data_IF_802833030712
#
_entry.id   IF_802833030712
#
_cell.length_a   1.000
_cell.length_b   1.000
_cell.length_c   1.000
_cell.angle_alpha   90.00
_cell.angle_beta   90.00
_cell.angle_gamma   90.00
#
_symmetry.space_group_name_H-M   'P 1'
#
loop_
_entity.id
_entity.type
_entity.pdbx_description
1 polymer ?
#
# COMPACT_ATOMS: atom_id res chain seq x y z
N UNK A 1 -2.39 -4.89 -12.85
CA UNK A 1 -1.98 -3.61 -12.19
C UNK A 1 -2.53 -3.46 -10.78
N UNK A 2 -1.98 -2.93 -10.41
CA UNK A 2 -2.66 -2.26 -8.45
C UNK A 2 -2.32 -0.78 -8.24
N UNK A 3 -3.37 -0.52 -7.46
CA UNK A 3 -4.91 -0.53 -7.52
C UNK A 3 -5.42 -0.83 -8.54
N UNK A 4 -6.61 -1.41 -8.53
CA UNK A 4 -7.97 -1.75 -9.43
C UNK A 4 -8.14 -0.64 -10.50
N UNK A 5 -8.20 0.33 -9.88
CA UNK A 5 -8.24 1.96 -10.84
C UNK A 5 -7.95 3.05 -10.06
N UNK A 6 -7.75 4.39 -10.14
CA UNK A 6 -7.57 5.41 -9.84
C UNK A 6 -8.03 6.19 -9.10
N UNK A 7 -9.73 5.39 -8.85
CA UNK A 7 -10.71 5.66 -8.20
C UNK A 7 -12.22 5.35 -8.21
N UNK A 8 -12.98 5.27 -7.31
CA UNK A 8 -14.01 4.28 -7.37
C UNK A 8 -14.67 4.40 -8.23
N UNK A 9 -15.18 5.56 -8.93
CA UNK A 9 -15.86 5.55 -10.35
C UNK A 9 -15.44 4.79 -11.17
N UNK A 10 -14.03 4.77 -11.53
CA UNK A 10 -13.20 4.53 -12.53
C UNK A 10 -13.21 2.39 -12.43
N UNK A 11 -12.95 1.80 -10.70
CA UNK A 11 -13.19 0.76 -10.81
C UNK A 11 -14.86 0.02 -10.98
N UNK A 12 -16.00 0.80 -10.65
CA UNK A 12 -17.27 0.55 -10.63
C UNK A 12 -17.48 0.43 -11.74
N UNK A 13 -16.68 1.38 -13.38
CA UNK A 13 -17.02 0.98 -14.44
C UNK A 13 -16.39 -0.26 -14.75
N UNK A 14 -15.02 -0.54 -14.11
CA UNK A 14 -14.08 -1.89 -14.85
C UNK A 14 -15.09 -2.54 -14.34
N UNK A 15 -15.84 -3.09 -13.17
CA UNK A 15 -16.74 -3.67 -12.83
C UNK A 15 -18.11 -4.16 -13.66
N UNK A 16 -18.14 -3.17 -14.12
CA UNK A 16 -19.50 -3.58 -15.40
C UNK A 16 -19.15 -3.78 -16.58
N UNK A 17 -18.04 -3.80 -17.08
CA UNK A 17 -17.63 -4.23 -17.63
C UNK A 17 -17.03 -5.94 -18.07
N UNK A 18 -16.79 -6.47 -16.54
CA UNK A 18 -16.54 -7.84 -16.24
C UNK A 18 -17.67 -8.51 -16.21
N UNK A 19 -18.89 -7.62 -15.86
CA UNK A 19 -20.21 -8.56 -15.52
C UNK A 19 -20.54 -8.84 -16.81
N UNK A 20 -20.52 -7.91 -17.79
CA UNK A 20 -20.98 -7.83 -19.27
C UNK A 20 -20.27 -9.31 -20.26
N UNK A 21 -18.77 -9.32 -19.73
CA UNK A 21 -17.76 -10.51 -20.10
C UNK A 21 -17.07 -11.71 -18.97
N UNK A 22 -18.32 -12.31 -18.68
CA UNK A 22 -18.05 -13.39 -17.52
C UNK A 22 -16.78 -14.80 -17.87
N UNK A 23 -16.33 -14.42 -19.23
CA UNK A 23 -15.77 -15.32 -20.09
C UNK A 23 -14.18 -15.08 -19.73
N UNK A 24 -13.50 -14.04 -19.54
CA UNK A 24 -12.62 -13.09 -19.43
C UNK A 24 -11.94 -13.26 -18.05
N UNK A 25 -10.84 -14.12 -17.35
CA UNK A 25 -10.25 -14.13 -16.27
C UNK A 25 -9.68 -12.40 -16.20
N UNK A 26 -10.02 -12.10 -14.91
CA UNK A 26 -9.28 -11.17 -14.48
C UNK A 26 -8.94 -11.18 -13.29
N UNK A 27 -7.90 -10.25 -12.95
CA UNK A 27 -7.34 -10.21 -11.69
C UNK A 27 -6.56 -8.94 -11.41
N UNK A 28 -6.24 -8.93 -9.50
CA UNK A 28 -5.83 -7.04 -9.26
C UNK A 28 -4.26 -7.90 -8.49
N UNK A 29 -3.32 -7.57 -8.87
CA UNK A 29 -1.82 -8.21 -8.46
C UNK A 29 -1.63 -7.60 -6.79
N UNK A 30 -1.79 -8.01 -6.24
CA UNK A 30 -1.76 -7.59 -4.54
C UNK A 30 -0.83 -8.87 -4.33
N UNK A 31 0.38 -8.81 -4.71
CA UNK A 31 1.44 -10.21 -4.30
C UNK A 31 1.11 -10.41 -3.12
N UNK A 32 1.24 -9.48 -1.94
CA UNK A 32 1.76 -9.98 -0.77
C UNK A 32 0.98 -10.75 0.04
N UNK A 33 -0.36 -10.94 0.02
CA UNK A 33 -1.45 -11.94 -0.13
C UNK A 33 -1.01 -13.29 -0.26
N UNK A 34 -0.28 -13.81 -1.10
CA UNK A 34 0.35 -14.86 -1.58
C UNK A 34 1.44 -15.13 -1.04
N UNK A 35 2.29 -14.54 0.23
CA UNK A 35 3.75 -14.81 0.70
C UNK A 35 2.69 -16.31 2.21
N UNK A 36 3.47 -17.25 1.78
CA UNK A 36 3.10 -18.32 2.66
C UNK A 36 3.27 -18.03 4.57
N UNK A 37 3.69 -17.56 4.48
CA UNK A 37 3.34 -17.08 6.10
C UNK A 37 2.11 -15.59 6.25
N UNK A 38 1.95 -14.91 5.07
CA UNK A 38 0.68 -14.68 5.11
C UNK A 38 -0.72 -15.14 4.69
N UNK A 39 -0.62 -16.09 4.36
CA UNK A 39 -1.47 -17.15 4.05
C UNK A 39 -1.38 -18.15 5.54
N UNK A 40 -0.60 -18.54 6.21
CA UNK A 40 -0.36 -19.09 7.41
C UNK A 40 -1.16 -17.97 8.40
N UNK A 41 -0.92 -16.90 8.60
CA UNK A 41 -1.75 -16.21 9.36
C UNK A 41 -3.08 -16.28 8.81
N UNK A 42 -3.92 -16.27 7.37
CA UNK A 42 -4.95 -16.20 7.60
C UNK A 42 -5.22 -17.45 7.95
N UNK A 43 -4.73 -18.36 8.60
CA UNK A 43 -5.23 -20.10 8.48
C UNK A 43 -5.55 -19.71 9.78
N UNK A 44 -4.06 -19.47 11.22
CA UNK A 44 -4.15 -19.39 12.29
C UNK A 44 -5.47 -18.14 12.94
N UNK A 45 -5.91 -17.12 12.15
CA UNK A 45 -7.04 -16.21 12.22
C UNK A 45 -8.10 -16.90 11.66
N UNK A 46 -8.41 -17.68 10.60
CA UNK A 46 -9.26 -18.58 10.82
C UNK A 46 -9.75 -19.61 11.68
N UNK A 47 -8.84 -20.37 11.92
CA UNK A 47 -8.82 -21.67 12.86
C UNK A 47 -8.98 -20.61 14.53
N UNK A 48 -9.08 -19.08 14.53
CA UNK A 48 -9.75 -18.95 15.57
C UNK A 48 -8.64 -19.20 16.84
N UNK A 49 -7.37 -19.35 16.25
CA UNK A 49 -5.99 -19.23 17.57
C UNK A 49 -5.57 -18.04 18.17
N UNK A 50 -5.91 -17.23 17.33
CA UNK A 50 -5.82 -16.02 18.05
C UNK A 50 -6.83 -15.04 18.98
N UNK A 51 -7.50 -16.06 18.46
CA UNK A 51 -9.35 -15.41 19.09
C UNK A 51 -9.80 -14.47 18.57
N UNK A 52 -10.71 -13.72 18.94
CA UNK A 52 -11.06 -12.55 17.93
C UNK A 52 -10.47 -11.71 17.68
N UNK A 53 -10.35 -11.03 16.50
CA UNK A 53 -9.24 -9.58 16.29
C UNK A 53 -9.42 -8.44 17.35
N UNK A 54 -8.81 -7.63 17.65
CA UNK A 54 -8.91 -6.25 18.43
C UNK A 54 -8.19 -5.47 17.75
N UNK A 55 -6.96 -5.72 17.79
CA UNK A 55 -6.42 -4.22 17.15
C UNK A 55 -5.47 -4.53 15.81
N UNK A 56 -5.11 -4.05 15.15
CA UNK A 56 -4.22 -4.01 13.63
C UNK A 56 -3.73 -3.34 13.36
N UNK A 57 -2.22 -3.02 13.49
CA UNK A 57 -1.44 -2.25 13.42
C UNK A 57 -0.33 -2.35 12.28
N UNK A 58 0.21 -1.11 11.96
CA UNK A 58 1.81 -1.53 11.19
C UNK A 58 2.04 -0.51 10.16
N UNK A 59 2.87 -0.97 9.01
CA UNK A 59 3.50 -0.02 8.32
C UNK A 59 4.20 -0.44 6.75
N UNK A 60 4.17 0.32 5.91
CA UNK A 60 5.16 -0.13 4.71
C UNK A 60 5.54 1.04 3.87
N UNK A 61 7.00 1.15 4.30
CA UNK A 61 7.86 2.21 4.33
C UNK A 61 8.99 1.77 3.32
N UNK A 62 9.52 2.89 2.69
CA UNK A 62 10.46 2.49 1.44
C UNK A 62 11.11 3.97 1.03
N UNK A 63 12.15 3.87 0.57
CA UNK A 63 13.25 5.64 0.10
C UNK A 63 13.28 5.44 -1.04
N UNK A 64 12.34 4.99 -2.22
CA UNK A 64 12.66 4.96 -3.19
C UNK A 64 12.68 6.25 -4.28
N UNK A 65 12.06 7.35 -3.59
CA UNK A 65 11.88 8.58 -3.76
C UNK A 65 12.19 10.00 -2.47
N UNK A 66 13.11 9.34 -1.87
CA UNK A 66 13.68 9.85 -0.74
C UNK A 66 14.23 11.20 -0.94
N UNK A 67 15.40 11.06 -2.26
CA UNK A 67 15.61 12.83 -2.81
C UNK A 67 14.50 13.78 -3.89
N UNK A 68 14.78 14.95 -3.89
CA UNK A 68 14.13 15.77 -4.71
C UNK A 68 14.54 15.37 -5.89
N UNK A 69 15.59 14.38 -6.62
CA UNK A 69 15.80 13.89 -7.85
C UNK A 69 15.41 12.80 -8.33
N UNK A 70 14.51 11.98 -7.15
CA UNK A 70 13.81 10.91 -7.69
C UNK A 70 12.80 11.05 -8.00
N UNK A 71 12.18 10.84 -8.93
CA UNK A 71 11.15 11.13 -9.94
C UNK A 71 10.23 9.96 -10.87
N UNK A 72 9.23 9.60 -11.00
CA UNK A 72 8.21 8.45 -11.44
C UNK A 72 7.07 9.01 -11.84
N UNK A 73 6.35 8.85 -13.00
CA UNK A 73 5.26 8.80 -13.37
C UNK A 73 4.12 9.02 -11.94
N UNK A 74 4.66 8.37 -11.13
CA UNK A 74 3.19 7.88 -10.27
C UNK A 74 3.28 9.64 -9.48
N UNK A 75 4.08 10.33 -9.89
CA UNK A 75 4.29 11.64 -9.20
C UNK A 75 3.22 12.60 -9.77
N UNK A 76 2.70 12.37 -10.95
CA UNK A 76 1.80 12.78 -11.71
C UNK A 76 0.45 12.42 -11.60
N UNK A 77 -0.41 13.29 -11.12
CA UNK A 77 -2.13 12.78 -10.49
C UNK A 77 -2.69 12.66 -11.64
N UNK A 78 -2.63 13.50 -13.07
CA UNK A 78 -3.43 13.02 -14.17
C UNK A 78 -2.96 12.04 -14.85
N UNK A 79 -2.21 11.41 -14.27
CA UNK A 79 -1.79 9.62 -15.04
C UNK A 79 -2.32 9.09 -13.31
N UNK A 80 -1.63 8.76 -12.40
CA UNK A 80 -1.72 7.90 -11.65
C UNK A 80 -3.41 8.32 -10.50
N UNK A 81 -3.74 9.56 -10.66
CA UNK A 81 -5.01 10.25 -9.72
C UNK A 81 -4.39 10.71 -8.31
N UNK A 82 -5.10 11.38 -7.55
CA UNK A 82 -5.00 12.16 -6.58
C UNK A 82 -4.43 11.80 -5.61
N UNK A 83 -3.85 10.31 -4.87
CA UNK A 83 -3.41 9.99 -4.27
C UNK A 83 -2.04 8.93 -4.82
N UNK A 84 -0.71 8.97 -3.74
CA UNK A 84 0.29 8.24 -4.48
C UNK A 84 0.49 7.39 -3.73
N UNK A 85 1.66 7.84 -2.20
CA UNK A 85 1.72 6.99 -1.59
C UNK A 85 0.85 6.00 -0.73
N UNK A 86 -0.25 6.04 -0.58
CA UNK A 86 -1.36 5.88 0.36
C UNK A 86 -1.71 4.45 -1.00
N UNK A 87 -1.97 5.41 -2.12
CA UNK A 87 -2.51 4.66 -3.46
C UNK A 87 -1.88 3.54 -3.75
N UNK A 88 0.05 3.47 -3.74
CA UNK A 88 0.75 2.74 -4.16
C UNK A 88 0.95 1.88 -3.08
N UNK A 89 1.33 2.02 -2.25
CA UNK A 89 1.84 0.71 -0.92
C UNK A 89 0.76 0.71 0.17
N UNK A 90 0.03 2.24 0.51
CA UNK A 90 -1.39 1.84 1.52
C UNK A 90 -1.75 0.60 0.89
N UNK A 91 -2.52 0.69 -0.11
CA UNK A 91 -3.30 -0.25 -0.83
C UNK A 91 -3.06 -1.97 -0.75
N UNK A 92 -1.65 -2.17 -0.83
CA UNK A 92 -1.17 -3.68 -0.26
C UNK A 92 -1.38 -3.61 0.68
N UNK A 93 -0.89 -2.86 1.85
CA UNK A 93 -1.18 -2.84 3.25
C UNK A 93 -2.65 -3.22 3.95
N UNK A 94 -3.41 -2.53 3.41
CA UNK A 94 -4.89 -2.89 3.53
C UNK A 94 -5.59 -4.10 3.41
N UNK A 95 -5.07 -4.55 1.94
CA UNK A 95 -5.61 -5.72 1.54
C UNK A 95 -4.81 -6.94 1.90
N UNK A 96 -3.71 -7.12 2.47
CA UNK A 96 -2.97 -8.01 3.10
C UNK A 96 -3.78 -8.42 4.32
N UNK A 97 -4.36 -7.27 5.13
CA UNK A 97 -4.55 -7.33 6.33
C UNK A 97 -6.17 -7.47 6.13
N UNK A 98 -6.89 -7.35 5.58
CA UNK A 98 -8.55 -7.47 4.90
C UNK A 98 -8.31 -9.01 4.85
N UNK A 99 -7.24 -9.90 4.16
CA UNK A 99 -7.04 -10.87 3.76
C UNK A 99 -6.96 -12.05 4.63
N UNK A 100 -5.87 -11.64 5.74
CA UNK A 100 -5.57 -12.19 6.80
C UNK A 100 -7.06 -12.44 8.33
N UNK A 101 -7.36 -11.15 8.47
CA UNK A 101 -8.72 -11.06 9.09
C UNK A 101 -10.34 -11.64 8.66
N UNK A 102 -9.75 -11.56 7.24
CA UNK A 102 -11.04 -11.90 6.52
C UNK A 102 -12.22 -10.95 6.48
N UNK A 103 -12.06 -9.83 7.03
CA UNK A 103 -12.84 -8.52 7.77
C UNK A 103 -12.22 -6.99 7.01
N UNK A 104 -13.14 -6.30 6.14
CA UNK A 104 -13.34 -5.08 5.77
C UNK A 104 -13.36 -3.27 6.32
N UNK A 105 -12.64 -2.81 6.30
CA UNK A 105 -12.28 -1.58 6.50
C UNK A 105 -13.37 -1.17 6.26
N UNK A 106 -14.18 -0.35 7.40
CA UNK A 106 -15.65 0.17 7.23
C UNK A 106 -15.15 1.87 7.05
N UNK A 107 -14.24 1.88 7.79
CA UNK A 107 -14.34 3.90 8.15
C UNK A 107 -12.90 4.34 8.44
N UNK A 108 -12.54 4.96 7.93
CA UNK A 108 -11.21 5.48 7.70
C UNK A 108 -10.85 7.41 8.23
N UNK A 109 -9.80 7.65 9.12
CA UNK A 109 -9.14 9.03 9.23
C UNK A 109 -7.76 9.01 8.65
N UNK A 110 -7.58 9.94 8.30
CA UNK A 110 -6.41 10.19 7.44
C UNK A 110 -6.02 11.59 7.48
N UNK A 111 -3.98 11.52 8.02
CA UNK A 111 -3.12 12.40 7.71
C UNK A 111 -2.52 12.42 7.01
N UNK A 112 -2.18 13.41 5.87
CA UNK A 112 -1.38 13.25 4.44
C UNK A 112 -0.54 14.22 4.55
N UNK A 113 0.58 13.95 4.24
CA UNK A 113 1.68 14.73 3.86
C UNK A 113 2.62 14.64 2.52
N UNK A 114 2.54 15.50 1.91
CA UNK A 114 3.64 16.64 0.78
C UNK A 114 4.68 16.77 1.42
N UNK A 115 6.08 15.74 1.21
CA UNK A 115 7.41 16.01 2.10
C UNK A 115 8.21 16.58 1.48
N UNK A 116 7.93 16.43 -0.13
CA UNK A 116 9.00 17.09 -0.72
C UNK A 116 7.72 17.71 -1.90
N UNK A 117 8.03 18.96 -1.67
CA UNK A 117 6.35 19.80 -2.70
C UNK A 117 7.42 20.20 -4.16
N UNK A 118 8.08 20.33 -4.44
CA UNK A 118 9.00 20.21 -5.34
C UNK A 118 10.24 19.49 -5.88
N UNK A 119 10.05 18.91 -6.71
CA UNK A 119 10.54 17.87 -7.31
C UNK A 119 11.41 18.27 -8.85
N UNK A 120 12.30 17.52 -8.97
CA UNK A 120 13.53 17.63 -10.12
C UNK A 120 13.07 16.79 -11.36
N UNK A 121 12.31 16.77 -12.55
CA UNK A 121 12.23 15.88 -13.32
C UNK A 121 12.99 15.87 -14.17
N UNK A 122 13.34 15.01 -14.79
CA UNK A 122 14.30 14.64 -15.85
C UNK A 122 13.58 15.29 -17.22
N UNK A 123 14.48 16.10 -18.11
CA UNK A 123 14.05 16.38 -19.35
C UNK A 123 13.88 15.17 -20.35
N UNK A 124 15.20 14.43 -20.48
CA UNK A 124 15.33 13.17 -20.74
C UNK A 124 14.10 12.22 -20.06
N UNK A 125 13.69 11.09 -21.30
CA UNK A 125 13.25 9.78 -20.85
C UNK A 125 14.16 9.15 -19.88
N UNK A 126 13.95 8.42 -18.59
CA UNK A 126 14.79 7.93 -17.96
C UNK A 126 13.80 6.60 -17.35
N UNK A 127 14.65 5.65 -17.54
CA UNK A 127 14.11 4.20 -16.66
C UNK A 127 13.89 4.56 -15.36
N UNK A 128 13.31 3.54 -14.70
CA UNK A 128 12.73 3.93 -13.35
C UNK A 128 14.26 3.06 -12.42
N UNK A 129 14.96 3.70 -11.43
CA UNK A 129 15.58 3.43 -11.34
C UNK A 129 17.30 3.06 -11.88
N UNK A 130 17.43 4.23 -12.93
CA UNK A 130 18.64 4.23 -13.74
C UNK A 130 19.71 5.38 -12.86
N UNK A 131 20.81 5.53 -13.38
CA UNK A 131 21.72 6.48 -12.28
C UNK A 131 22.27 6.82 -13.75
N UNK A 132 22.10 8.49 -14.11
CA UNK A 132 22.46 9.29 -15.07
C UNK A 132 23.19 9.80 -14.49
N UNK A 133 24.73 10.04 -15.68
CA UNK A 133 26.09 11.21 -14.61
C UNK A 133 25.84 12.75 -15.13
N UNK A 134 24.84 13.26 -16.35
CA UNK A 134 24.56 14.33 -16.82
C UNK A 134 23.03 14.63 -16.70
N UNK A 135 22.43 15.23 -16.49
CA UNK A 135 20.35 15.21 -16.45
C UNK A 135 20.56 16.48 -15.94
N UNK A 136 19.84 17.08 -17.12
CA UNK A 136 18.78 18.67 -17.06
C UNK A 136 17.84 18.04 -16.79
N UNK A 137 17.30 19.15 -15.83
CA UNK A 137 16.17 18.54 -14.75
C UNK A 137 15.19 20.25 -14.88
N UNK A 138 14.08 20.14 -14.55
CA UNK A 138 12.68 20.76 -14.66
C UNK A 138 12.38 20.64 -13.09
N UNK A 139 12.02 22.11 -12.27
CA UNK A 139 11.31 21.87 -11.27
C UNK A 139 9.84 21.89 -11.27
N UNK A 140 9.27 20.96 -10.90
CA UNK A 140 7.98 20.30 -10.99
C UNK A 140 7.29 20.30 -9.11
N UNK A 141 6.28 20.99 -9.35
CA UNK A 141 5.28 21.04 -7.85
C UNK A 141 4.90 19.86 -8.17
N UNK A 142 4.87 19.03 -6.67
CA UNK A 142 4.21 17.89 -6.59
C UNK A 142 2.76 18.37 -5.75
N UNK A 143 1.99 17.25 -5.84
CA UNK A 143 0.23 17.64 -5.05
C UNK A 143 0.24 16.10 -4.62
N UNK A 144 1.13 15.01 -4.98
CA UNK A 144 0.36 13.62 -3.88
C UNK A 144 1.57 13.27 -2.62
N UNK A 145 0.95 12.98 -2.12
CA UNK A 145 1.43 12.43 -0.71
C UNK A 145 2.76 11.75 -0.84
N UNK A 146 3.80 12.02 0.48
CA UNK A 146 4.95 11.04 0.15
C UNK A 146 4.38 10.15 1.95
N UNK A 147 3.63 10.71 2.67
CA UNK A 147 3.32 9.96 3.25
C UNK A 147 2.06 9.81 4.06
N UNK A 148 1.30 8.81 4.82
CA UNK A 148 -0.07 9.14 4.89
C UNK A 148 -0.53 8.19 5.91
N UNK A 149 -0.47 8.81 7.35
CA UNK A 149 -1.39 7.79 8.73
C UNK A 149 -3.06 7.90 8.41
N UNK A 150 -3.25 6.80 8.71
CA UNK A 150 -4.43 5.80 8.91
C UNK A 150 -5.06 5.61 9.82
N UNK A 151 -6.11 5.70 10.45
CA UNK A 151 -6.80 5.39 11.51
C UNK A 151 -8.10 4.74 10.94
N UNK A 152 -8.48 3.41 11.32
CA UNK A 152 -9.89 2.79 10.85
C UNK A 152 -10.23 2.06 11.59
N UNK A 153 -11.58 1.34 11.01
CA UNK A 153 -12.40 0.18 11.61
C UNK A 153 -12.53 -0.60 10.97
N UNK A 154 -12.64 -1.71 11.59
CA UNK A 154 -13.34 -3.20 10.42
C UNK A 154 -14.85 -3.23 10.99
N UNK A 155 -15.65 -3.96 10.57
CA UNK A 155 -16.66 -4.82 9.82
C UNK A 155 -16.68 -5.77 11.40
N UNK A 156 -15.85 -6.20 11.92
CA UNK A 156 -15.90 -7.26 12.76
C UNK A 156 -15.66 -6.65 14.00
N UNK A 157 -15.65 -5.22 14.18
CA UNK A 157 -15.38 -4.05 15.39
C UNK A 157 -14.02 -3.87 15.96
N UNK A 158 -12.61 -4.54 14.81
CA UNK A 158 -11.47 -3.97 15.35
C UNK A 158 -11.10 -2.62 14.81
N UNK A 159 -9.94 -1.72 15.33
CA UNK A 159 -9.77 -0.91 14.75
C UNK A 159 -8.55 -0.79 15.10
N UNK A 160 -7.81 0.05 14.17
CA UNK A 160 -6.48 -0.05 13.68
C UNK A 160 -5.67 0.92 13.42
N UNK A 161 -4.39 1.22 12.97
CA UNK A 161 -3.68 2.39 12.38
C UNK A 161 -2.75 1.56 11.53
N UNK A 162 -2.44 2.30 10.79
CA UNK A 162 -1.28 1.97 9.42
C UNK A 162 -0.54 3.20 9.39
N UNK A 163 0.61 3.34 8.89
CA UNK A 163 1.29 4.35 8.17
C UNK A 163 2.42 4.03 6.80
N UNK A 164 2.18 4.77 5.80
CA UNK A 164 3.16 4.83 4.76
C UNK A 164 3.65 5.63 4.70
N UNK A 165 4.96 5.46 3.64
CA UNK A 165 5.77 6.31 3.70
C UNK A 165 6.76 6.40 2.21
N UNK A 166 7.15 6.80 1.45
CA UNK A 166 7.99 6.49 -0.16
C UNK A 166 9.26 7.09 0.21
N UNK A 167 9.44 7.98 1.56
CA UNK A 167 10.59 9.01 2.17
C UNK A 167 11.26 8.02 3.22
N UNK A 168 11.43 6.98 3.35
CA UNK A 168 11.68 6.74 4.69
C UNK A 168 12.63 6.22 4.41
N UNK A 169 14.36 6.65 4.76
CA UNK A 169 15.39 6.35 4.22
C UNK A 169 15.67 5.17 4.86
N UNK A 170 17.06 4.17 4.14
CA UNK A 170 17.20 3.16 4.26
C UNK A 170 15.92 2.00 4.74
N UNK A 171 14.78 2.27 4.18
CA UNK A 171 13.55 0.96 4.11
C UNK A 171 13.46 0.82 2.65
N UNK A 172 13.94 -0.30 2.27
CA UNK A 172 13.58 -0.74 0.97
C UNK A 172 12.40 -1.45 0.52
N UNK A 173 11.73 -2.26 1.35
CA UNK A 173 10.29 -2.68 1.19
C UNK A 173 9.49 -3.47 2.39
N UNK A 174 9.95 -2.47 3.88
CA UNK A 174 9.81 -2.85 4.53
C UNK A 174 7.78 -2.38 5.22
N UNK A 175 6.81 -3.75 4.55
CA UNK A 175 5.63 -4.00 4.68
C UNK A 175 5.85 -4.60 6.12
N UNK A 176 5.19 -4.16 7.24
CA UNK A 176 4.89 -5.08 8.35
C UNK A 176 3.47 -5.01 8.90
N UNK A 177 2.80 -5.40 9.76
CA UNK A 177 1.66 -5.51 10.70
C UNK A 177 1.63 -6.69 11.62
N UNK A 178 0.84 -6.42 12.54
CA UNK A 178 0.47 -6.82 13.79
C UNK A 178 -1.23 -6.82 14.05
N UNK A 179 -1.68 -8.23 14.08
CA UNK A 179 -3.00 -8.30 14.79
C UNK A 179 -2.90 -9.00 16.12
N UNK A 180 -3.43 -8.10 16.93
CA UNK A 180 -3.53 -8.07 18.41
C UNK A 180 -5.18 -9.18 18.29
N UNK A 181 -5.21 -10.22 19.22
CA UNK A 181 -6.40 -10.89 19.38
C UNK A 181 -6.75 -11.60 20.76
N UNK A 182 -7.57 -11.85 21.46
CA UNK A 182 -7.94 -11.72 22.33
C UNK A 182 -7.58 -13.29 23.20
N UNK A 183 -6.90 -13.87 22.09
CA UNK A 183 -5.87 -14.83 23.02
C UNK A 183 -4.45 -14.72 22.29
N UNK A 184 -4.16 -14.56 21.67
CA UNK A 184 -2.35 -14.17 21.30
C UNK A 184 -2.23 -12.76 20.14
N UNK A 185 -1.25 -12.51 19.65
CA UNK A 185 -1.11 -11.81 18.81
C UNK A 185 -0.12 -12.54 17.79
N UNK A 186 -0.26 -11.90 16.12
CA UNK A 186 0.61 -12.23 15.56
C UNK A 186 1.27 -11.29 14.58
N UNK A 187 2.52 -11.82 14.40
CA UNK A 187 3.37 -10.89 13.61
C UNK A 187 3.92 -10.70 12.64
N UNK A 188 3.94 -9.85 11.08
CA UNK A 188 4.93 -10.21 9.93
C UNK A 188 5.39 -9.41 9.29
N UNK A 189 6.51 -9.39 8.97
CA UNK A 189 7.58 -8.43 8.25
C UNK A 189 8.16 -8.93 6.47
N UNK A 190 8.10 -7.75 5.88
CA UNK A 190 9.12 -8.53 4.30
C UNK A 190 10.22 -8.53 4.09
N UNK A 191 10.90 -7.72 5.17
CA UNK A 191 12.41 -7.78 5.06
C UNK A 191 12.90 -8.85 5.74
N UNK A 192 12.19 -9.47 6.37
CA UNK A 192 12.15 -10.44 7.18
C UNK A 192 10.90 -11.56 7.33
N UNK A 193 11.01 -12.18 5.67
CA UNK A 193 9.50 -12.87 5.08
C UNK A 193 9.27 -14.06 6.24
N UNK A 194 11.00 -14.83 6.18
CA UNK A 194 10.64 -15.88 6.77
C UNK A 194 10.69 -16.11 8.11
N UNK A 195 9.80 -15.66 8.75
CA UNK A 195 9.23 -15.66 10.16
C UNK A 195 8.02 -14.95 10.35
N UNK A 196 7.13 -15.76 11.37
CA UNK A 196 5.85 -14.82 11.89
C UNK A 196 6.09 -14.99 13.23
N UNK A 197 5.57 -14.10 14.09
CA UNK A 197 5.66 -14.20 15.64
C UNK A 197 4.19 -13.93 16.24
#
# INVERSE_FOLDING_TARGET
>A
EKPLARNSKESERLLRILEDNKDIVHGVNFNYRMNPLVQEMKNKVKANEIGKPMLVHGSYLQDWLLFDTDYNWRIEPEICGPSRCVADIGTHWMDAIQTVTGSKIIEVCADLLTALPVRKKPKDTVETFSISESMEYEEVEVKTEDYGAVLFKMDNCACGVFYVSQVSAGRKCYLNFEIDGTKSSIYWNQETPDYMW
#
